data_IF_164790814708
#
_entry.id   IF_164790814708
#
_cell.length_a   1.000
_cell.length_b   1.000
_cell.length_c   1.000
_cell.angle_alpha   90.00
_cell.angle_beta   90.00
_cell.angle_gamma   90.00
#
_symmetry.space_group_name_H-M   'P 1'
#
loop_
_entity.id
_entity.type
_entity.pdbx_description
1 polymer ?
#
# COMPACT_ATOMS: atom_id res chain seq x y z
N UNK A 1 29.42 3.25 2.11
CA UNK A 1 28.65 4.18 1.32
C UNK A 1 28.18 3.92 -0.51
N UNK A 2 28.84 2.86 -0.56
CA UNK A 2 28.35 2.86 -2.09
C UNK A 2 27.03 1.01 -2.01
N UNK A 3 26.76 0.65 -0.86
CA UNK A 3 26.00 -0.38 -0.68
C UNK A 3 24.17 0.23 -0.70
N UNK A 4 23.83 1.52 -0.69
CA UNK A 4 22.51 1.88 -0.57
C UNK A 4 22.13 2.54 -1.74
N UNK A 5 23.39 2.55 -2.52
CA UNK A 5 22.93 2.90 -4.26
C UNK A 5 22.89 1.70 -5.06
N UNK A 6 23.48 0.76 -4.89
CA UNK A 6 23.16 -0.93 -4.95
C UNK A 6 22.24 -1.47 -5.41
N UNK A 7 21.02 -1.13 -4.14
CA UNK A 7 20.00 -1.48 -4.00
C UNK A 7 18.88 -1.50 -4.74
N UNK A 8 18.80 -0.05 -5.39
CA UNK A 8 18.41 0.87 -6.13
C UNK A 8 18.22 -0.02 -7.80
N UNK A 9 19.07 -0.82 -8.29
CA UNK A 9 19.22 -1.80 -9.56
C UNK A 9 18.65 -3.12 -9.40
N UNK A 10 18.69 -3.83 -8.63
CA UNK A 10 18.34 -5.14 -7.93
C UNK A 10 16.98 -5.21 -7.92
N UNK A 11 16.31 -6.23 -8.69
CA UNK A 11 15.00 -6.76 -8.55
C UNK A 11 14.50 -7.24 -7.01
N UNK A 12 13.64 -6.70 -6.40
CA UNK A 12 13.38 -7.14 -4.97
C UNK A 12 12.78 -8.90 -5.19
N UNK A 13 13.20 -9.59 -4.70
CA UNK A 13 13.07 -10.65 -4.62
C UNK A 13 11.77 -11.23 -3.63
N UNK A 14 11.20 -12.51 -3.96
CA UNK A 14 10.00 -12.85 -2.67
C UNK A 14 10.65 -12.83 -1.53
N UNK A 15 12.23 -13.51 -1.29
CA UNK A 15 12.80 -13.80 0.14
C UNK A 15 12.86 -12.38 0.76
N UNK A 16 13.46 -11.46 -0.41
CA UNK A 16 13.32 -10.20 0.47
C UNK A 16 12.31 -9.70 0.64
N UNK A 17 11.10 -10.09 0.15
CA UNK A 17 9.71 -9.05 0.72
C UNK A 17 9.70 -9.85 1.75
N UNK A 18 9.51 -11.34 2.07
CA UNK A 18 9.31 -12.04 3.09
C UNK A 18 9.95 -11.50 4.57
N UNK A 19 11.04 -11.04 4.04
CA UNK A 19 11.99 -10.61 5.18
C UNK A 19 12.04 -9.46 5.58
N UNK A 20 11.33 -8.47 4.68
CA UNK A 20 10.90 -6.91 5.49
C UNK A 20 9.75 -7.48 6.43
N UNK A 21 9.41 -8.22 6.08
CA UNK A 21 7.74 -8.26 6.98
C UNK A 21 7.91 -9.27 8.34
N UNK A 22 8.92 -10.04 8.12
CA UNK A 22 9.42 -10.96 9.21
C UNK A 22 10.20 -9.87 10.16
N UNK A 23 11.09 -9.23 9.27
CA UNK A 23 12.06 -8.14 10.51
C UNK A 23 11.32 -6.90 11.07
N UNK A 24 10.41 -6.13 9.97
CA UNK A 24 10.04 -4.58 9.97
C UNK A 24 8.68 -4.92 10.64
N UNK A 25 7.58 -5.83 9.83
CA UNK A 25 6.50 -6.34 10.00
C UNK A 25 5.64 -5.84 11.43
N UNK A 26 6.34 -6.07 12.52
CA UNK A 26 6.40 -6.18 13.89
C UNK A 26 5.77 -5.06 14.41
N UNK A 27 6.30 -3.63 13.58
CA UNK A 27 6.17 -2.55 14.30
C UNK A 27 4.56 -1.93 14.22
N UNK A 28 4.09 -1.18 15.16
CA UNK A 28 3.06 -0.91 15.02
C UNK A 28 2.83 0.20 13.56
N UNK A 29 1.75 -0.13 13.07
CA UNK A 29 0.93 0.96 12.21
C UNK A 29 0.86 2.31 12.46
N UNK A 30 1.57 3.35 12.34
CA UNK A 30 1.46 4.47 12.90
C UNK A 30 1.07 4.67 14.34
N UNK A 31 -0.13 5.29 14.62
CA UNK A 31 -0.54 5.26 15.64
C UNK A 31 -2.08 4.35 16.09
N UNK A 32 -1.88 3.33 15.15
CA UNK A 32 -3.06 2.25 15.12
C UNK A 32 -2.68 1.06 16.00
N UNK A 33 -3.52 0.44 16.30
CA UNK A 33 -3.15 -0.72 17.60
C UNK A 33 -3.01 -2.04 16.85
N UNK A 34 -2.42 -1.80 15.83
CA UNK A 34 -2.15 -3.01 15.09
C UNK A 34 -0.70 -3.05 14.27
N UNK A 35 -0.23 -3.83 13.66
CA UNK A 35 1.11 -3.67 13.79
C UNK A 35 1.02 -3.82 11.98
N UNK A 36 2.30 -3.56 11.43
CA UNK A 36 2.24 -2.84 9.88
C UNK A 36 1.89 -4.03 9.30
N UNK A 37 2.30 -5.69 9.40
CA UNK A 37 2.15 -6.79 9.21
C UNK A 37 0.41 -7.40 8.97
N UNK A 38 -0.12 -7.09 10.64
CA UNK A 38 -1.34 -7.02 10.75
C UNK A 38 -2.27 -6.04 9.44
N UNK A 39 -1.82 -4.80 9.73
CA UNK A 39 -2.87 -4.12 8.38
C UNK A 39 -2.46 -4.85 7.08
N UNK A 40 -1.24 -4.63 6.39
CA UNK A 40 -1.45 -5.52 5.42
C UNK A 40 -1.88 -6.93 4.99
N UNK A 41 -2.17 -7.86 6.44
CA UNK A 41 -3.30 -8.63 5.78
C UNK A 41 -4.30 -8.69 6.00
N UNK A 42 -4.76 -7.79 6.31
CA UNK A 42 -6.25 -7.21 6.34
C UNK A 42 -6.42 -7.10 5.31
N UNK A 43 -6.28 -5.97 4.91
CA UNK A 43 -5.91 -5.14 3.43
C UNK A 43 -6.07 -6.07 2.43
N UNK A 44 -5.15 -6.81 2.40
CA UNK A 44 -5.69 -8.25 1.06
C UNK A 44 -6.50 -9.31 1.24
N UNK A 45 -6.47 -9.35 2.90
CA UNK A 45 -7.97 -10.36 2.86
C UNK A 45 -9.16 -9.37 2.84
N UNK A 46 -9.15 -8.47 3.01
CA UNK A 46 -10.52 -7.82 2.71
C UNK A 46 -10.63 -7.60 0.86
N UNK A 47 -9.74 -7.37 0.15
CA UNK A 47 -9.61 -7.30 -1.25
C UNK A 47 -9.92 -9.06 -1.92
N UNK A 48 -9.30 -10.07 -1.01
CA UNK A 48 -9.60 -11.13 -1.61
C UNK A 48 -11.32 -11.76 -1.42
N UNK A 49 -11.85 -11.30 -0.37
CA UNK A 49 -13.13 -11.57 0.43
C UNK A 49 -14.35 -10.81 -0.94
N UNK A 50 -13.64 -9.43 -1.39
CA UNK A 50 -14.07 -8.82 -2.49
C UNK A 50 -14.71 -9.60 -3.65
N UNK A 51 -13.27 -10.22 -3.77
CA UNK A 51 -13.35 -11.17 -5.14
C UNK A 51 -12.56 -10.66 -5.97
N UNK A 52 -11.86 -9.78 -5.56
CA UNK A 52 -11.05 -8.98 -6.62
C UNK A 52 -9.58 -9.56 -7.52
N UNK A 53 -9.09 -9.45 -8.72
CA UNK A 53 -8.05 -10.23 -9.03
C UNK A 53 -7.14 -9.81 -8.33
N UNK A 54 -6.25 -11.00 -8.41
CA UNK A 54 -4.81 -11.47 -7.98
C UNK A 54 -3.64 -10.50 -7.67
N UNK A 55 -3.09 -9.80 -8.99
CA UNK A 55 -2.96 -8.30 -8.79
C UNK A 55 -3.32 -7.19 -7.93
N UNK A 56 -4.48 -7.31 -7.47
CA UNK A 56 -5.04 -6.10 -6.97
C UNK A 56 -5.04 -6.79 -5.23
N UNK A 57 -5.16 -7.85 -5.06
CA UNK A 57 -5.29 -8.79 -3.56
C UNK A 57 -3.76 -8.05 -3.13
N UNK A 58 -2.61 -8.52 -4.34
CA UNK A 58 -1.29 -8.27 -3.80
C UNK A 58 -0.97 -7.05 -3.78
N UNK A 59 -1.28 -6.02 -4.71
CA UNK A 59 -1.24 -4.93 -4.42
C UNK A 59 -1.59 -4.23 -2.94
N UNK A 60 -2.84 -4.42 -2.28
CA UNK A 60 -3.22 -4.37 -1.35
C UNK A 60 -2.80 -5.12 0.31
N UNK A 61 -1.77 -6.50 -0.26
CA UNK A 61 -0.64 -6.50 0.55
C UNK A 61 0.69 -5.99 0.53
N UNK A 62 1.07 -5.35 -0.67
CA UNK A 62 1.92 -4.91 -0.37
C UNK A 62 2.15 -3.05 -0.62
N UNK A 63 0.97 -2.54 -0.44
CA UNK A 63 1.06 -0.68 -0.70
C UNK A 63 1.50 -0.27 0.27
N UNK A 64 1.81 -0.36 1.63
CA UNK A 64 2.95 -0.21 2.24
C UNK A 64 4.36 -0.72 2.73
N UNK A 65 4.34 -1.63 1.64
CA UNK A 65 5.77 -1.80 1.46
C UNK A 65 7.23 -0.64 1.82
N UNK A 66 6.64 0.17 1.35
CA UNK A 66 7.24 1.38 1.40
C UNK A 66 7.59 1.78 2.96
N UNK A 67 6.80 1.48 3.77
CA UNK A 67 7.75 1.84 5.28
C UNK A 67 8.67 0.55 5.94
N UNK A 68 8.21 -0.36 5.04
CA UNK A 68 9.45 -1.39 6.01
C UNK A 68 10.62 -1.57 4.91
N UNK A 69 10.97 -1.19 3.52
CA UNK A 69 11.59 -0.31 3.38
C UNK A 69 12.61 0.54 3.68
N UNK A 70 11.90 1.36 4.09
CA UNK A 70 12.58 2.94 4.97
C UNK A 70 12.93 2.70 6.49
N UNK A 71 11.88 1.64 6.66
CA UNK A 71 12.68 1.06 8.37
C UNK A 71 13.84 0.31 7.98
N UNK A 72 14.22 -0.68 7.19
CA UNK A 72 15.53 -1.24 6.67
C UNK A 72 16.37 -0.23 6.60
N UNK A 73 16.37 0.70 5.79
CA UNK A 73 17.00 1.79 5.41
C UNK A 73 17.26 2.75 6.25
N UNK A 74 16.83 2.84 7.54
CA UNK A 74 16.44 4.07 8.07
C UNK A 74 16.72 5.13 7.46
N UNK A 75 15.74 5.18 6.45
CA UNK A 75 15.41 6.75 5.85
C UNK A 75 13.84 6.99 5.97
N UNK A 76 13.57 8.43 5.73
CA UNK A 76 12.12 8.76 6.47
C UNK A 76 12.17 9.51 4.88
N UNK A 77 11.28 9.21 4.00
CA UNK A 77 10.16 9.52 3.25
C UNK A 77 8.79 9.59 2.81
N UNK A 78 8.66 10.56 3.21
CA UNK A 78 6.81 10.88 2.93
C UNK A 78 5.59 10.30 1.68
N UNK A 79 7.04 9.76 0.72
CA UNK A 79 6.04 9.27 -0.13
C UNK A 79 6.35 7.84 -0.29
N UNK A 80 6.08 7.19 0.91
CA UNK A 80 5.90 5.79 1.50
C UNK A 80 5.46 4.61 -0.51
N UNK A 81 4.12 5.37 -1.20
CA UNK A 81 3.84 4.53 -2.29
C UNK A 81 4.73 4.98 -3.32
N UNK A 82 5.37 5.74 -3.57
CA UNK A 82 6.60 6.03 -4.60
C UNK A 82 7.58 4.84 -4.28
N UNK A 83 8.33 5.12 -2.90
CA UNK A 83 9.05 3.92 -2.51
C UNK A 83 8.64 2.38 -3.06
N UNK A 84 7.50 2.06 -2.56
CA UNK A 84 7.28 0.63 -2.81
C UNK A 84 6.90 0.36 -3.96
N UNK A 85 6.51 1.52 -5.05
CA UNK A 85 6.28 1.18 -6.50
C UNK A 85 7.97 1.26 -7.03
N UNK A 86 8.41 2.02 -6.88
CA UNK A 86 9.74 1.92 -7.19
C UNK A 86 10.49 0.94 -7.10
N UNK A 87 10.46 0.31 -5.90
CA UNK A 87 11.09 -0.98 -5.15
C UNK A 87 10.74 -2.56 -6.17
N UNK A 88 9.11 -1.97 -6.75
CA UNK A 88 8.39 -3.41 -7.42
C UNK A 88 8.51 -3.11 -8.98
N UNK A 89 9.10 -1.97 -9.18
CA UNK A 89 8.70 -1.53 -10.77
C UNK A 89 9.54 -2.72 -11.40
N UNK A 90 11.06 -3.34 -11.36
CA UNK A 90 11.38 -3.78 -12.47
C UNK A 90 10.60 -5.67 -12.51
N UNK A 91 9.60 -5.77 -11.16
CA UNK A 91 9.94 -7.40 -10.93
C UNK A 91 8.23 -7.40 -11.21
N UNK A 92 7.00 -6.10 -10.65
CA UNK A 92 5.65 -6.76 -11.11
C UNK A 92 5.16 -6.20 -12.34
N UNK A 93 4.01 -6.14 -12.43
CA UNK A 93 3.38 -5.70 -13.54
C UNK A 93 2.59 -4.27 -13.12
N UNK A 94 2.04 -3.76 -14.27
CA UNK A 94 1.39 -2.24 -13.66
C UNK A 94 0.11 -2.34 -13.10
N UNK A 95 -0.31 -3.58 -12.91
CA UNK A 95 -1.91 -3.87 -12.34
C UNK A 95 -1.61 -3.91 -10.63
N UNK A 96 -0.12 -4.66 -10.64
CA UNK A 96 0.10 -4.20 -8.90
C UNK A 96 0.48 -3.08 -8.61
N UNK A 97 1.58 -2.31 -9.15
CA UNK A 97 1.98 -1.22 -8.95
C UNK A 97 1.56 0.08 -9.31
N UNK A 98 0.26 0.18 -10.08
CA UNK A 98 0.12 1.48 -10.01
C UNK A 98 -0.99 1.64 -9.29
N UNK A 99 -1.72 0.61 -8.69
CA UNK A 99 -3.15 0.83 -7.25
C UNK A 99 -2.20 1.53 -6.21
N UNK A 100 -1.05 0.54 -6.24
CA UNK A 100 0.26 0.99 -5.00
C UNK A 100 0.65 2.27 -4.92
N UNK A 101 1.33 2.95 -5.86
CA UNK A 101 1.55 4.15 -6.29
C UNK A 101 0.52 4.96 -6.06
N UNK A 102 -0.99 5.05 -6.71
CA UNK A 102 -2.00 5.76 -6.61
C UNK A 102 -2.80 5.78 -5.81
N UNK A 103 -2.99 5.07 -4.26
CA UNK A 103 -3.48 5.15 -3.05
C UNK A 103 -3.45 6.19 -2.27
N UNK A 104 -2.13 6.66 -2.29
CA UNK A 104 -2.74 7.96 -1.94
C UNK A 104 -3.30 9.15 -2.10
N UNK A 105 -3.32 9.65 -3.46
CA UNK A 105 -4.02 10.33 -4.68
C UNK A 105 -5.65 10.02 -4.01
N UNK A 106 -5.94 8.61 -4.37
CA UNK A 106 -7.04 7.87 -4.30
C UNK A 106 -7.91 8.57 -3.19
N UNK A 107 -6.96 8.46 -1.61
CA UNK A 107 -7.89 9.01 -0.46
C UNK A 107 -8.31 10.86 -0.93
N UNK A 108 -6.91 11.33 -1.34
CA UNK A 108 -7.25 12.35 -1.61
C UNK A 108 -8.48 12.41 -2.65
N UNK A 109 -8.85 12.03 -3.66
CA UNK A 109 -9.89 11.82 -4.32
C UNK A 109 -10.91 11.51 -3.79
N UNK A 110 -11.20 10.88 -2.97
CA UNK A 110 -12.22 10.13 -2.26
C UNK A 110 -13.27 11.74 -1.46
N UNK A 111 -11.77 12.20 -0.31
CA UNK A 111 -12.58 12.97 0.76
C UNK A 111 -12.75 14.66 -0.54
N UNK A 112 -12.57 14.77 -1.51
CA UNK A 112 -13.17 15.56 -2.39
C UNK A 112 -14.29 15.42 -2.95
N UNK A 113 -14.95 13.79 -3.32
CA UNK A 113 -16.07 13.76 -4.03
C UNK A 113 -16.94 12.40 -3.03
N UNK A 114 -16.28 12.76 -1.69
CA UNK A 114 -18.05 11.68 -0.76
C UNK A 114 -17.46 12.25 -0.10
N UNK A 115 -18.34 13.71 0.41
CA UNK A 115 -18.41 14.45 1.79
C UNK A 115 -18.54 13.51 2.67
N UNK A 116 -18.76 12.37 3.08
CA UNK A 116 -18.88 11.34 4.23
C UNK A 116 -17.57 11.22 4.13
N UNK A 117 -16.92 10.55 3.53
CA UNK A 117 -15.67 9.98 3.19
C UNK A 117 -14.69 10.01 4.40
N UNK A 118 -14.15 11.55 4.75
CA UNK A 118 -13.62 12.09 5.47
C UNK A 118 -13.73 11.51 6.97
N UNK A 119 -14.84 12.10 7.71
CA UNK A 119 -15.47 11.41 8.39
C UNK A 119 -15.01 9.99 8.87
N UNK A 120 -15.22 9.38 8.05
CA UNK A 120 -14.69 8.01 8.36
C UNK A 120 -13.14 7.42 8.12
N UNK A 121 -12.44 8.33 8.26
CA UNK A 121 -10.82 8.34 8.40
C UNK A 121 -10.93 8.58 9.51
N UNK A 122 -9.72 7.63 10.00
CA UNK A 122 -9.13 7.37 11.39
C UNK A 122 -8.06 9.11 11.42
N UNK A 123 -7.72 8.79 12.90
CA UNK A 123 -6.98 10.45 13.50
C UNK A 123 -6.07 10.79 12.75
N UNK A 124 -5.01 9.57 12.38
CA UNK A 124 -3.57 9.01 11.80
C UNK A 124 -3.97 9.19 9.62
N UNK A 125 -4.96 9.04 9.80
CA UNK A 125 -5.05 9.17 7.98
C UNK A 125 -5.57 10.63 8.05
N UNK A 126 -6.21 11.41 8.62
CA UNK A 126 -6.67 12.49 8.43
C UNK A 126 -5.52 13.56 8.75
N UNK A 127 -4.41 13.00 10.08
CA UNK A 127 -3.30 13.81 9.60
C UNK A 127 -2.25 13.97 8.32
N UNK A 128 -1.90 12.89 8.23
CA UNK A 128 -1.24 12.20 6.73
C UNK A 128 -1.99 13.49 5.70
N UNK A 129 -3.48 13.05 5.59
CA UNK A 129 -4.20 13.77 4.82
C UNK A 129 -3.31 15.51 4.57
N UNK A 130 -3.42 16.19 5.35
CA UNK A 130 -2.83 17.25 5.52
C UNK A 130 -1.39 17.52 4.79
N UNK A 131 -0.92 16.57 5.48
CA UNK A 131 0.87 16.56 5.28
C UNK A 131 0.92 15.80 3.18
N UNK A 132 -0.07 15.29 2.74
CA UNK A 132 -0.16 15.36 1.83
C UNK A 132 -0.24 16.00 0.57
N UNK A 133 -1.10 17.25 1.36
CA UNK A 133 -1.72 18.00 0.33
C UNK A 133 -3.04 18.50 0.34
N UNK A 134 -3.80 17.61 1.27
CA UNK A 134 -5.26 17.61 1.57
C UNK A 134 -6.22 17.16 0.08
N UNK A 135 -7.30 17.33 0.78
CA UNK A 135 -8.60 16.66 -0.36
C UNK A 135 -8.24 17.93 -1.96
N UNK A 136 -8.43 16.06 -3.04
CA UNK A 136 -8.07 17.59 -4.18
C UNK A 136 -9.14 18.29 -4.90
N UNK A 137 -8.92 19.33 -5.87
CA UNK A 137 -10.33 19.79 -5.59
C UNK A 137 -10.89 19.67 -7.02
N UNK A 138 -11.79 19.57 -7.38
CA UNK A 138 -13.10 19.27 -8.31
C UNK A 138 -12.20 18.81 -9.88
N UNK A 139 -11.22 20.02 -10.08
CA UNK A 139 -10.41 19.46 -11.81
C UNK A 139 -9.28 18.52 -11.51
N UNK A 140 -8.12 18.65 -10.43
CA UNK A 140 -7.99 17.26 -10.25
C UNK A 140 -8.36 15.72 -9.79
N UNK A 141 -9.61 15.84 -9.30
CA UNK A 141 -10.22 14.68 -9.26
C UNK A 141 -10.91 14.21 -10.33
N UNK A 142 -11.33 14.76 -11.26
CA UNK A 142 -12.01 14.38 -12.18
C UNK A 142 -10.63 14.27 -13.31
N UNK A 143 -9.50 14.48 -13.02
CA UNK A 143 -7.97 14.23 -14.00
C UNK A 143 -7.54 13.01 -13.18
N UNK A 144 -7.45 12.93 -12.13
CA UNK A 144 -7.17 11.50 -11.46
C UNK A 144 -8.11 10.39 -11.71
N UNK A 145 -9.06 10.49 -12.07
CA UNK A 145 -10.01 8.98 -11.64
C UNK A 145 -10.13 8.67 -13.46
N UNK A 146 -9.72 9.65 -14.08
CA UNK A 146 -9.91 8.94 -15.75
C UNK A 146 -8.29 8.42 -15.90
N UNK A 147 -7.50 8.30 -15.17
CA UNK A 147 -6.08 7.89 -15.05
C UNK A 147 -6.31 6.34 -15.33
N UNK A 148 -5.63 5.67 -15.77
CA UNK A 148 -5.23 4.23 -15.86
C UNK A 148 -5.03 3.25 -14.57
N UNK A 149 -5.49 2.60 -13.90
CA UNK A 149 -5.62 1.87 -12.50
C UNK A 149 -5.83 3.04 -11.41
N UNK A 150 -6.78 4.16 -11.64
CA UNK A 150 -7.04 5.08 -10.88
C UNK A 150 -8.29 4.15 -9.68
N UNK A 151 -9.25 3.73 -10.43
CA UNK A 151 -10.97 2.66 -10.07
C UNK A 151 -10.13 1.62 -9.08
N UNK A 152 -8.48 1.02 -9.56
CA UNK A 152 -8.55 0.04 -8.73
C UNK A 152 -7.95 0.71 -7.63
N UNK A 153 -6.97 1.88 -7.46
CA UNK A 153 -6.14 2.59 -6.51
C UNK A 153 -7.66 2.95 -5.54
N UNK A 154 -8.37 3.71 -5.72
CA UNK A 154 -10.03 3.92 -5.03
C UNK A 154 -10.24 2.71 -4.05
N UNK A 155 -10.53 1.52 -4.81
CA UNK A 155 -10.75 0.36 -4.23
C UNK A 155 -10.04 0.16 -3.23
N UNK A 156 -8.43 -0.27 -3.52
CA UNK A 156 -7.85 -0.19 -2.89
C UNK A 156 -7.43 0.62 -1.28
N UNK A 157 -7.27 1.70 -1.63
CA UNK A 157 -7.89 2.82 -0.50
C UNK A 157 -9.08 2.57 0.73
N UNK A 158 -10.02 1.71 -0.32
CA UNK A 158 -11.01 1.70 1.33
C UNK A 158 -10.74 0.16 1.99
N UNK A 159 -10.27 -0.60 1.06
CA UNK A 159 -9.32 -2.08 1.63
C UNK A 159 -8.45 -0.94 3.10
N UNK A 160 -7.72 -0.48 2.19
CA UNK A 160 -6.44 0.09 3.52
C UNK A 160 -7.20 1.23 5.07
N UNK A 161 -8.26 2.08 4.71
CA UNK A 161 -9.28 2.48 5.56
C UNK A 161 -9.57 1.43 6.64
N UNK A 162 -10.44 0.42 6.02
CA UNK A 162 -10.73 -0.88 7.10
C UNK A 162 -10.26 -1.55 7.52
N UNK A 163 -8.94 -1.63 7.53
CA UNK A 163 -7.77 -2.86 7.64
C UNK A 163 -6.96 -2.55 9.35
N UNK A 164 -7.99 -1.60 10.04
CA UNK A 164 -7.32 -1.48 11.17
C UNK A 164 -7.84 -2.34 12.57
N UNK A 165 -8.77 -3.23 12.50
CA UNK A 165 -9.28 -3.62 13.71
C UNK A 165 -7.75 -4.85 14.30
N UNK A 166 -7.88 -4.52 15.15
CA UNK A 166 -7.07 -5.36 16.34
C UNK A 166 -7.46 -6.87 16.41
N UNK A 167 -8.58 -7.27 16.49
CA UNK A 167 -9.61 -8.23 16.74
C UNK A 167 -9.73 -9.14 15.42
N UNK A 168 -9.36 -8.76 14.12
CA UNK A 168 -9.47 -9.21 12.83
C UNK A 168 -8.50 -10.42 12.92
N UNK A 169 -9.15 -11.28 12.36
CA UNK A 169 -8.77 -12.57 12.27
C UNK A 169 -8.49 -12.82 10.10
N UNK A 170 -6.92 -13.22 9.82
CA UNK A 170 -6.47 -13.32 8.46
C UNK A 170 -6.09 -14.81 8.55
N UNK A 171 -5.63 -14.89 7.30
CA UNK A 171 -5.03 -15.74 6.26
C UNK A 171 -3.44 -15.18 6.86
N UNK A 172 -2.47 -16.16 7.50
CA UNK A 172 -1.07 -15.85 7.80
C UNK A 172 -0.62 -15.61 5.95
N UNK A 173 1.03 -14.79 6.58
CA UNK A 173 1.26 -14.25 5.33
C UNK A 173 2.08 -14.87 3.96
N UNK A 174 1.80 -16.34 4.10
CA UNK A 174 2.25 -17.82 3.97
C UNK A 174 1.28 -18.36 2.84
N UNK A 175 0.10 -17.57 3.20
CA UNK A 175 -0.93 -17.73 1.75
C UNK A 175 -0.77 -16.81 1.36
N UNK A 176 -0.57 -15.94 0.86
CA UNK A 176 -0.49 -14.94 0.10
C UNK A 176 1.33 -15.13 -0.78
N UNK A 177 1.82 -15.63 -0.08
CA UNK A 177 3.10 -15.49 -1.02
C UNK A 177 3.13 -16.21 -2.26
N UNK A 178 2.59 -17.62 -1.97
CA UNK A 178 2.43 -17.93 -3.82
C UNK A 178 1.60 -17.48 -4.67
N UNK A 179 0.72 -16.06 -4.66
CA UNK A 179 0.05 -15.17 -5.21
C UNK A 179 0.93 -14.11 -5.50
N UNK A 180 2.17 -13.62 -4.76
CA UNK A 180 3.08 -12.53 -4.99
C UNK A 180 3.99 -13.39 -6.32
N UNK A 181 4.37 -14.45 -5.89
CA UNK A 181 5.40 -15.26 -6.48
C UNK A 181 5.13 -15.39 -8.13
N UNK A 182 3.58 -16.02 -7.91
CA UNK A 182 3.42 -15.40 -9.89
C UNK A 182 2.78 -14.28 -10.27
N UNK A 183 2.96 -13.24 -9.65
CA UNK A 183 2.69 -12.50 -10.44
C UNK A 183 4.36 -11.59 -10.45
N UNK A 184 5.37 -12.12 -9.59
CA UNK A 184 6.59 -11.77 -10.01
C UNK A 184 7.30 -11.84 -11.92
N UNK A 185 8.18 -11.02 -12.00
CA UNK A 185 8.65 -11.39 -13.29
C UNK A 185 9.95 -12.14 -12.62
N UNK A 186 10.58 -12.94 -14.04
CA UNK A 186 11.64 -13.36 -13.99
C UNK A 186 12.98 -12.61 -14.20
#
# INVERSE_FOLDING_TARGET
MNDVIEMQEQAITLEQIKALFDGYGTAFYGAEAITQTQHALQCAHLAEQAGEEPALVVAALLHDLGYLLQASSQTEDMRHQEVAAAALATTMEPDVIEPIRLHVAAKRYLCCVDAAYHDTLSQASKDTLVLQGGPFDLAAAEAFIVQPHAEAAVRLRRYDDQAKDPQAVTPPLSHYLPMVARLLKD
#
